data_IF_952078456998
#
_entry.id   IF_952078456998
#
_cell.length_a   1.000
_cell.length_b   1.000
_cell.length_c   1.000
_cell.angle_alpha   90.00
_cell.angle_beta   90.00
_cell.angle_gamma   90.00
#
_symmetry.space_group_name_H-M   'P 1'
#
loop_
_entity.id
_entity.type
_entity.pdbx_description
1 polymer ?
#
# COMPACT_ATOMS: atom_id res chain seq x y z
N UNK A 1 27.65 -4.81 -44.99
CA UNK A 1 26.02 -4.65 -44.45
C UNK A 1 25.97 -4.74 -42.59
N UNK A 2 26.67 -5.80 -42.28
CA UNK A 2 26.71 -6.44 -40.99
C UNK A 2 27.03 -5.31 -39.55
N UNK A 3 28.08 -4.45 -40.43
CA UNK A 3 28.71 -3.34 -39.36
C UNK A 3 27.04 -2.39 -38.51
N UNK A 4 26.25 -1.86 -39.93
CA UNK A 4 25.28 -1.17 -38.65
C UNK A 4 24.13 -1.91 -37.92
N UNK A 5 24.36 -3.24 -38.14
CA UNK A 5 23.23 -3.88 -37.10
C UNK A 5 23.63 -4.00 -35.72
N UNK A 6 25.08 -3.91 -35.39
CA UNK A 6 25.52 -3.24 -33.49
C UNK A 6 25.21 -2.36 -32.91
N UNK A 7 25.28 -0.99 -34.57
CA UNK A 7 25.08 0.30 -34.12
C UNK A 7 23.67 0.31 -33.22
N UNK A 8 22.34 -0.37 -34.17
CA UNK A 8 21.68 -0.38 -34.05
C UNK A 8 20.93 -1.47 -32.29
N UNK A 9 21.83 -2.23 -32.23
CA UNK A 9 21.56 -2.75 -30.43
C UNK A 9 22.39 -1.68 -29.50
N UNK A 10 22.87 -0.66 -30.08
CA UNK A 10 23.43 0.41 -28.81
C UNK A 10 22.34 1.25 -28.54
N UNK A 11 22.26 1.42 -29.85
CA UNK A 11 20.78 2.72 -29.22
C UNK A 11 19.44 1.78 -28.66
N UNK A 12 19.46 1.13 -28.83
CA UNK A 12 18.28 -0.06 -28.25
C UNK A 12 18.83 -0.14 -26.65
N UNK A 13 20.03 -0.05 -26.07
CA UNK A 13 20.19 -0.46 -24.99
C UNK A 13 20.50 1.05 -24.04
N UNK A 14 20.02 2.09 -24.93
CA UNK A 14 19.95 3.38 -24.36
C UNK A 14 18.58 3.69 -23.81
N UNK A 15 17.60 3.66 -23.80
CA UNK A 15 15.90 2.87 -23.45
C UNK A 15 16.56 2.76 -22.29
N UNK A 16 16.92 3.40 -21.40
CA UNK A 16 17.05 3.91 -19.42
C UNK A 16 15.76 3.33 -19.43
N UNK A 17 15.85 1.89 -18.44
CA UNK A 17 14.67 1.37 -18.15
C UNK A 17 14.09 2.39 -16.92
N UNK A 18 13.22 3.59 -17.16
CA UNK A 18 12.61 4.04 -15.96
C UNK A 18 11.28 3.20 -15.46
N UNK A 19 11.48 2.85 -14.34
CA UNK A 19 10.10 2.08 -13.90
C UNK A 19 9.02 3.02 -14.04
N UNK A 20 8.33 2.45 -14.06
CA UNK A 20 6.58 3.13 -14.60
C UNK A 20 5.64 2.24 -13.77
N UNK A 21 4.60 3.12 -12.76
CA UNK A 21 3.46 2.80 -12.29
C UNK A 21 2.42 3.19 -12.76
N UNK A 22 1.79 2.11 -12.92
CA UNK A 22 -0.01 2.19 -13.80
C UNK A 22 -1.20 1.96 -12.53
N UNK A 23 -1.94 2.79 -12.46
CA UNK A 23 -3.05 2.80 -11.76
C UNK A 23 -4.45 2.83 -12.99
N UNK A 24 -5.22 2.07 -12.47
CA UNK A 24 -6.49 1.86 -13.35
C UNK A 24 -7.88 2.38 -12.69
N UNK A 25 -7.69 1.82 -10.82
CA UNK A 25 -8.75 2.12 -9.86
C UNK A 25 -8.31 3.76 -8.91
N UNK A 26 -9.14 4.11 -8.55
CA UNK A 26 -8.72 5.02 -7.25
C UNK A 26 -10.34 5.16 -6.19
N UNK A 27 -9.18 4.56 -5.04
CA UNK A 27 -10.50 4.15 -4.01
C UNK A 27 -10.14 5.37 -2.79
N UNK A 28 -11.57 5.97 -2.74
CA UNK A 28 -11.75 7.03 -2.00
C UNK A 28 -12.05 6.65 -0.33
N UNK A 29 -11.12 6.76 0.55
CA UNK A 29 -11.59 6.33 2.02
C UNK A 29 -11.17 7.25 3.09
N UNK A 30 -12.56 7.45 3.58
CA UNK A 30 -12.78 8.49 5.24
C UNK A 30 -12.38 7.71 6.27
N UNK A 31 -11.29 8.43 6.72
CA UNK A 31 -10.81 7.84 8.07
C UNK A 31 -11.24 8.60 9.23
N UNK A 32 -11.81 8.00 10.09
CA UNK A 32 -12.51 8.61 10.94
C UNK A 32 -11.60 8.07 12.50
N UNK A 33 -11.76 8.78 13.57
CA UNK A 33 -11.29 8.27 14.52
C UNK A 33 -12.03 8.22 15.75
N UNK A 34 -12.72 6.97 16.15
CA UNK A 34 -13.54 6.69 17.01
C UNK A 34 -13.00 6.91 18.47
N UNK A 35 -12.39 6.58 18.91
CA UNK A 35 -11.92 6.92 20.32
C UNK A 35 -10.25 7.23 20.51
N UNK A 36 -9.50 7.98 21.15
CA UNK A 36 -10.53 8.10 22.54
C UNK A 36 -11.47 9.41 22.36
N UNK A 37 -11.01 10.68 21.46
CA UNK A 37 -12.19 11.29 21.18
C UNK A 37 -12.59 11.23 19.62
N UNK A 38 -13.99 10.88 19.45
CA UNK A 38 -14.59 11.00 17.59
C UNK A 38 -13.99 12.36 17.10
N UNK A 39 -13.33 11.96 15.59
CA UNK A 39 -12.67 13.10 14.87
C UNK A 39 -12.81 12.43 13.74
N UNK A 40 -13.24 13.37 12.67
CA UNK A 40 -13.10 12.87 11.30
C UNK A 40 -11.72 13.67 11.16
N UNK A 41 -10.59 12.92 10.49
CA UNK A 41 -9.04 12.63 10.40
C UNK A 41 -9.49 13.26 8.59
N UNK A 42 -9.91 13.18 7.75
CA UNK A 42 -9.54 13.33 6.54
C UNK A 42 -9.90 12.45 5.51
N UNK A 43 -9.62 12.35 4.21
CA UNK A 43 -9.43 10.97 3.44
C UNK A 43 -8.38 10.43 2.72
N UNK A 44 -8.58 9.36 2.50
CA UNK A 44 -7.03 8.45 2.28
C UNK A 44 -7.67 7.95 0.98
N UNK A 45 -6.54 8.48 -0.25
CA UNK A 45 -7.30 7.87 -1.77
C UNK A 45 -5.67 7.28 -1.98
N UNK A 46 -6.57 5.95 -2.54
CA UNK A 46 -5.63 4.72 -2.82
C UNK A 46 -5.78 4.60 -4.16
N UNK A 47 -4.71 4.35 -5.08
CA UNK A 47 -4.78 4.30 -6.25
C UNK A 47 -3.96 2.63 -6.55
N UNK A 48 -4.95 1.93 -7.36
CA UNK A 48 -4.84 0.31 -7.30
C UNK A 48 -4.72 0.06 -8.84
N UNK A 49 -3.78 -1.25 -9.22
CA UNK A 49 -3.67 -1.65 -10.74
C UNK A 49 -4.53 -2.85 -10.73
N UNK A 50 -5.51 -3.40 -11.21
CA UNK A 50 -6.25 -4.00 -11.29
C UNK A 50 -5.85 -5.73 -11.16
N UNK A 51 -4.35 -5.26 -12.61
CA UNK A 51 -3.98 -6.84 -13.16
C UNK A 51 -2.35 -7.04 -12.12
N UNK A 52 -2.06 -5.51 -11.92
CA UNK A 52 -0.39 -5.90 -11.63
C UNK A 52 -0.44 -5.45 -10.06
N UNK A 53 -0.72 -6.31 -9.18
CA UNK A 53 -0.42 -5.86 -7.88
C UNK A 53 0.98 -6.25 -6.95
N UNK A 54 1.87 -6.08 -7.98
CA UNK A 54 3.05 -5.67 -7.20
C UNK A 54 3.77 -4.39 -6.72
N UNK A 55 2.43 -3.45 -6.65
CA UNK A 55 2.48 -2.30 -6.23
C UNK A 55 1.85 -1.38 -5.96
N UNK A 56 1.46 -0.51 -5.45
CA UNK A 56 -0.05 0.74 -5.04
C UNK A 56 0.49 1.83 -4.40
N UNK A 57 -0.66 2.90 -4.75
CA UNK A 57 -0.20 3.85 -3.81
C UNK A 57 -1.25 4.60 -3.16
N UNK A 58 -1.14 5.24 -2.32
CA UNK A 58 -1.95 6.28 -1.68
C UNK A 58 -1.41 7.37 -1.45
N UNK A 59 -2.82 8.02 -0.95
CA UNK A 59 -2.31 9.78 -1.00
C UNK A 59 -3.05 10.04 0.14
N UNK A 60 -2.19 11.01 1.22
CA UNK A 60 -3.30 11.51 1.95
C UNK A 60 -3.58 12.91 2.05
N UNK A 61 -4.87 13.54 2.64
CA UNK A 61 -4.95 15.13 2.58
C UNK A 61 -4.69 15.39 4.06
N UNK A 62 -4.37 14.96 4.78
CA UNK A 62 -4.14 14.89 6.27
C UNK A 62 -2.78 16.44 6.24
N UNK A 63 -2.41 17.15 5.31
CA UNK A 63 -0.97 18.40 5.44
C UNK A 63 -1.43 19.05 4.49
N UNK A 64 -1.26 20.15 4.50
CA UNK A 64 -0.74 21.52 3.73
C UNK A 64 -0.38 21.02 1.99
N UNK A 65 0.35 19.95 1.83
CA UNK A 65 1.00 19.60 1.10
C UNK A 65 0.38 18.09 0.76
N UNK A 66 -0.22 17.66 -0.41
CA UNK A 66 -0.51 16.35 -0.46
C UNK A 66 0.62 15.59 -0.95
N UNK A 67 0.90 14.72 -0.35
CA UNK A 67 2.02 13.66 0.04
C UNK A 67 1.04 12.65 -0.86
N UNK A 68 2.02 11.55 -1.81
CA UNK A 68 1.92 10.23 -2.26
C UNK A 68 2.87 9.24 -1.81
N UNK A 69 2.18 8.29 -1.46
CA UNK A 69 3.61 7.38 -1.19
C UNK A 69 3.03 6.08 -2.43
N UNK A 70 4.52 5.34 -2.76
CA UNK A 70 4.38 4.57 -3.45
C UNK A 70 4.56 3.05 -2.47
N UNK A 71 4.08 2.07 -2.49
CA UNK A 71 4.39 0.81 -2.23
C UNK A 71 4.79 0.06 -3.33
N UNK A 72 6.07 -0.48 -3.37
CA UNK A 72 6.79 -1.60 -4.45
C UNK A 72 7.03 -2.80 -3.21
N UNK A 73 6.31 -3.86 -3.83
CA UNK A 73 6.45 -4.77 -3.18
C UNK A 73 7.55 -5.52 -3.62
N UNK A 74 7.75 -5.73 -4.80
CA UNK A 74 9.12 -6.46 -5.58
C UNK A 74 10.53 -6.01 -4.77
N UNK A 75 10.52 -4.24 -4.66
CA UNK A 75 11.42 -3.56 -4.37
C UNK A 75 11.67 -3.67 -2.67
N UNK A 76 10.40 -3.90 -2.26
CA UNK A 76 10.22 -3.50 -1.03
C UNK A 76 10.33 -2.28 -0.42
N UNK A 77 9.75 -1.04 -0.90
CA UNK A 77 10.24 0.16 -0.72
C UNK A 77 9.35 0.47 -0.82
N UNK A 78 9.12 2.04 0.26
CA UNK A 78 8.06 3.25 0.01
C UNK A 78 8.70 4.19 -0.74
N UNK A 79 8.32 4.46 -1.84
CA UNK A 79 8.69 5.91 -2.38
C UNK A 79 7.81 6.67 -2.25
N UNK A 80 8.61 8.58 -1.21
CA UNK A 80 7.46 9.36 -1.08
C UNK A 80 7.46 10.60 -2.21
N UNK A 81 6.59 11.23 -2.53
CA UNK A 81 6.18 12.14 -3.50
C UNK A 81 5.14 13.01 -2.83
N UNK A 82 6.34 14.92 -2.80
CA UNK A 82 5.90 15.58 -2.88
C UNK A 82 4.68 15.60 -4.39
N UNK A 83 3.04 16.10 -4.09
CA UNK A 83 2.63 16.03 -5.23
C UNK A 83 1.75 17.56 -5.42
N UNK A 84 2.20 18.56 -6.59
CA UNK A 84 1.59 19.52 -6.61
C UNK A 84 0.48 19.07 -8.03
N UNK A 85 -0.56 19.54 -7.78
CA UNK A 85 -1.80 18.87 -8.08
C UNK A 85 -1.78 20.79 -9.12
N UNK A 86 -2.28 19.86 -10.53
CA UNK A 86 -2.17 21.03 -12.00
C UNK A 86 -3.97 20.69 -11.78
N UNK A 87 -4.83 21.70 -12.14
CA UNK A 87 -5.80 21.68 -12.87
C UNK A 87 -5.97 21.34 -14.57
N UNK A 88 -6.58 20.78 -14.82
CA UNK A 88 -6.82 20.32 -16.75
C UNK A 88 -5.13 19.86 -16.86
N UNK A 89 -4.25 19.24 -15.99
CA UNK A 89 -3.07 18.91 -16.32
C UNK A 89 -2.56 18.05 -15.83
N UNK A 90 -1.21 17.33 -16.07
CA UNK A 90 -0.92 16.31 -14.87
C UNK A 90 -0.26 16.73 -13.74
N UNK A 91 -0.44 16.23 -12.92
CA UNK A 91 0.16 16.40 -11.50
C UNK A 91 1.54 16.12 -11.80
N UNK A 92 2.58 17.21 -10.81
CA UNK A 92 3.84 16.97 -11.02
C UNK A 92 4.44 15.83 -9.47
N UNK A 93 5.40 15.32 -9.84
CA UNK A 93 5.41 14.48 -8.44
C UNK A 93 6.68 15.43 -8.50
N UNK A 94 7.34 15.28 -7.33
CA UNK A 94 8.94 16.08 -6.71
C UNK A 94 8.78 14.86 -5.78
N UNK A 95 10.06 13.89 -6.08
CA UNK A 95 10.83 12.01 -5.37
C UNK A 95 11.14 13.72 -4.11
N UNK A 96 10.58 13.10 -2.94
CA UNK A 96 11.42 13.10 -1.27
C UNK A 96 12.70 12.36 -1.05
N UNK A 97 11.97 11.09 -0.79
CA UNK A 97 12.21 10.32 -0.43
C UNK A 97 12.38 8.85 -0.53
N UNK A 98 13.07 7.40 -0.27
CA UNK A 98 12.13 6.44 -0.36
C UNK A 98 12.98 5.62 1.39
N UNK A 99 11.73 4.73 1.48
CA UNK A 99 12.05 4.22 2.51
C UNK A 99 12.26 2.73 2.52
N UNK A 100 13.02 1.33 3.01
CA UNK A 100 12.25 -0.16 2.96
C UNK A 100 11.48 -0.29 4.18
N UNK A 101 10.81 -1.10 3.10
CA UNK A 101 9.96 -2.27 4.21
C UNK A 101 10.38 -2.43 5.91
N UNK A 102 9.61 -2.31 6.83
CA UNK A 102 9.75 -2.63 8.01
C UNK A 102 9.99 -4.34 8.35
N UNK A 103 11.29 -4.47 8.14
CA UNK A 103 11.89 -6.17 8.25
C UNK A 103 11.11 -6.67 9.84
N UNK A 104 10.37 -7.57 10.03
CA UNK A 104 9.80 -8.34 10.87
C UNK A 104 10.69 -9.10 11.46
N UNK A 105 11.57 -9.09 12.76
CA UNK A 105 11.92 -10.73 13.46
C UNK A 105 10.80 -11.34 14.17
N UNK A 106 11.17 -12.49 14.08
CA UNK A 106 10.14 -13.28 15.10
C UNK A 106 10.54 -13.22 16.46
N UNK A 107 11.52 -12.39 16.86
CA UNK A 107 12.33 -12.18 17.94
C UNK A 107 11.50 -10.95 19.03
N UNK A 108 11.05 -10.11 17.73
CA UNK A 108 9.85 -8.89 17.68
C UNK A 108 9.13 -9.12 18.55
N UNK A 109 8.89 -8.10 19.93
CA UNK A 109 7.16 -8.06 20.31
C UNK A 109 5.93 -7.91 19.39
N UNK A 110 6.19 -7.02 18.32
CA UNK A 110 5.12 -6.86 17.65
C UNK A 110 4.64 -7.83 16.78
N UNK A 111 6.03 -9.13 15.90
CA UNK A 111 5.70 -10.23 15.19
C UNK A 111 4.66 -10.56 15.81
N UNK A 112 3.74 -10.91 14.59
CA UNK A 112 2.68 -11.72 14.23
C UNK A 112 2.56 -12.89 13.78
N UNK A 113 2.47 -14.27 14.60
CA UNK A 113 2.66 -15.31 14.17
C UNK A 113 1.37 -16.14 13.78
N UNK A 114 0.18 -15.59 13.84
CA UNK A 114 -1.03 -16.11 13.32
C UNK A 114 -1.82 -15.29 12.78
N UNK A 115 -2.43 -14.93 12.10
CA UNK A 115 -3.59 -14.46 11.98
C UNK A 115 -4.77 -15.27 11.80
N UNK A 116 -6.09 -15.21 12.18
CA UNK A 116 -7.42 -15.66 11.98
C UNK A 116 -8.61 -15.37 11.86
N UNK A 117 -9.06 -15.03 11.01
CA UNK A 117 -10.61 -15.07 10.19
C UNK A 117 -11.18 -15.34 10.87
N UNK A 118 -12.74 -14.54 11.60
CA UNK A 118 -13.69 -15.54 11.55
C UNK A 118 -14.86 -14.56 11.03
N UNK A 119 -15.52 -15.39 10.08
CA UNK A 119 -16.81 -15.43 9.28
C UNK A 119 -18.21 -14.40 10.64
N UNK A 120 -18.78 -13.56 10.89
CA UNK A 120 -19.65 -12.27 11.64
C UNK A 120 -21.06 -12.57 10.67
N UNK A 121 -20.99 -12.60 9.75
CA UNK A 121 -22.16 -12.49 8.99
C UNK A 121 -21.46 -12.57 7.37
N UNK A 122 -22.76 -12.25 6.25
CA UNK A 122 -22.55 -12.40 4.63
C UNK A 122 -21.28 -11.40 4.29
N UNK A 123 -21.10 -10.74 5.06
CA UNK A 123 -20.19 -9.75 4.73
C UNK A 123 -18.85 -9.03 5.39
N UNK A 124 -19.22 -9.90 6.58
CA UNK A 124 -18.44 -8.95 7.76
C UNK A 124 -17.63 -10.08 8.53
N UNK A 125 -16.42 -9.75 8.39
CA UNK A 125 -15.22 -10.33 9.06
C UNK A 125 -14.13 -10.26 10.02
N UNK A 126 -14.13 -11.08 11.22
CA UNK A 126 -13.09 -10.53 12.49
C UNK A 126 -11.86 -10.97 12.25
N UNK A 127 -10.60 -10.37 11.85
CA UNK A 127 -9.34 -10.68 11.86
C UNK A 127 -9.06 -10.52 13.19
N UNK A 128 -7.81 -11.66 13.91
CA UNK A 128 -7.54 -11.85 15.24
C UNK A 128 -6.10 -11.92 14.89
N UNK A 129 -5.28 -10.86 14.98
CA UNK A 129 -3.75 -11.30 15.16
C UNK A 129 -3.40 -11.43 16.00
N UNK A 130 -2.24 -12.73 16.49
CA UNK A 130 -1.81 -13.07 18.12
C UNK A 130 -0.34 -13.63 17.86
N UNK A 131 0.44 -12.51 18.30
CA UNK A 131 1.67 -13.12 18.71
C UNK A 131 1.96 -14.76 19.19
N UNK A 132 2.92 -14.20 20.19
CA UNK A 132 3.39 -15.59 20.80
C UNK A 132 2.48 -16.12 21.91
N UNK A 133 1.34 -15.67 22.37
CA UNK A 133 0.16 -15.79 23.12
C UNK A 133 -1.26 -16.10 22.75
N UNK A 134 -2.26 -17.18 23.38
CA UNK A 134 -3.43 -17.36 22.98
C UNK A 134 -4.58 -15.68 22.93
N UNK A 135 -4.25 -14.85 23.52
CA UNK A 135 -4.83 -13.77 23.17
C UNK A 135 -4.39 -12.79 22.51
N UNK A 136 -5.70 -12.72 21.51
CA UNK A 136 -5.41 -11.66 20.37
C UNK A 136 -4.46 -10.18 20.43
N UNK A 137 -3.59 -9.83 19.78
CA UNK A 137 -2.58 -8.96 19.77
C UNK A 137 -3.41 -7.69 19.44
N UNK A 138 -4.70 -7.57 18.11
CA UNK A 138 -5.52 -6.62 18.08
C UNK A 138 -6.33 -7.71 17.62
N UNK A 139 -7.53 -6.73 17.29
CA UNK A 139 -8.63 -7.18 16.27
C UNK A 139 -8.93 -5.92 15.63
N UNK A 140 -9.33 -6.82 14.14
CA UNK A 140 -9.98 -5.89 12.91
C UNK A 140 -11.32 -6.22 12.66
N UNK A 141 -12.55 -5.67 12.21
CA UNK A 141 -13.32 -5.63 11.77
C UNK A 141 -13.68 -5.42 10.28
N UNK A 142 -13.48 -6.13 9.55
CA UNK A 142 -13.60 -5.81 7.60
C UNK A 142 -14.65 -6.15 7.44
N UNK A 143 -15.58 -5.27 7.05
CA UNK A 143 -16.73 -5.17 5.89
C UNK A 143 -16.27 -5.52 4.50
N UNK A 144 -16.36 -6.19 3.54
CA UNK A 144 -16.63 -6.31 2.36
C UNK A 144 -17.59 -5.83 1.20
N UNK A 145 -17.84 -5.87 0.16
CA UNK A 145 -18.35 -5.74 -0.65
C UNK A 145 -18.16 -6.24 -2.13
N UNK A 146 -18.99 -7.13 -2.84
CA UNK A 146 -18.55 -7.18 -4.44
C UNK A 146 -18.12 -6.46 -5.24
N UNK A 147 -17.16 -6.39 -6.19
CA UNK A 147 -16.96 -5.36 -7.47
C UNK A 147 -16.40 -5.95 -8.49
N UNK A 148 -16.36 -5.32 -9.45
CA UNK A 148 -16.18 -5.82 -10.93
C UNK A 148 -14.46 -6.63 -11.02
N UNK A 149 -13.80 -5.95 -10.26
CA UNK A 149 -12.52 -6.37 -10.40
C UNK A 149 -11.72 -6.36 -8.87
N UNK A 150 -11.05 -7.25 -8.70
CA UNK A 150 -10.44 -7.46 -7.12
C UNK A 150 -9.77 -5.88 -6.67
N UNK A 151 -10.63 -5.67 -5.74
CA UNK A 151 -9.53 -3.97 -5.14
C UNK A 151 -9.27 -4.23 -3.83
N UNK A 152 -9.34 -5.33 -2.74
CA UNK A 152 -8.65 -5.24 -1.65
C UNK A 152 -7.36 -4.75 -1.63
N UNK A 153 -7.53 -3.28 -0.22
CA UNK A 153 -6.95 -3.08 -0.18
C UNK A 153 -7.22 -2.45 1.50
N UNK A 154 -6.26 -2.58 2.10
CA UNK A 154 -6.10 -1.63 3.09
C UNK A 154 -4.64 -1.59 3.78
N UNK A 155 -4.67 -0.28 4.83
CA UNK A 155 -3.61 0.42 5.35
C UNK A 155 -3.68 0.13 6.54
N UNK A 156 -2.95 -0.42 8.34
CA UNK A 156 -3.19 -0.50 9.43
C UNK A 156 -2.36 0.22 10.24
N UNK A 157 -2.18 1.48 10.67
CA UNK A 157 -1.46 1.94 11.34
C UNK A 157 -0.89 1.16 12.77
N UNK A 158 0.23 1.26 12.77
CA UNK A 158 1.11 0.02 13.33
C UNK A 158 1.29 -1.44 13.11
N UNK A 159 0.71 -1.62 12.26
CA UNK A 159 1.33 -3.02 11.38
C UNK A 159 1.58 -3.33 10.33
N UNK A 160 2.65 -4.13 10.69
CA UNK A 160 3.59 -4.03 9.22
C UNK A 160 3.14 -4.62 7.98
N UNK A 161 3.40 -4.20 6.72
CA UNK A 161 3.26 -4.62 5.79
C UNK A 161 3.32 -6.31 5.42
N UNK A 162 3.97 -7.32 5.67
CA UNK A 162 4.24 -8.76 6.38
C UNK A 162 3.07 -9.33 6.98
N UNK A 163 2.46 -8.45 8.02
CA UNK A 163 1.52 -8.53 8.51
C UNK A 163 -0.17 -8.49 7.76
N UNK A 164 -0.13 -7.36 7.38
CA UNK A 164 -1.03 -7.05 6.42
C UNK A 164 -1.40 -8.41 5.36
N UNK A 165 -0.25 -8.67 4.46
CA UNK A 165 -0.39 -9.44 3.46
C UNK A 165 -0.29 -10.52 3.58
N UNK A 166 -0.03 -11.20 5.14
CA UNK A 166 -0.12 -12.32 5.88
C UNK A 166 -2.42 -12.51 6.03
N UNK A 167 -3.01 -11.04 6.62
CA UNK A 167 -4.25 -10.93 6.45
C UNK A 167 -5.20 -10.93 5.08
N UNK A 168 -4.08 -10.26 4.41
CA UNK A 168 -5.02 -10.89 3.06
C UNK A 168 -4.90 -12.31 1.90
N UNK A 169 -3.58 -12.54 2.77
CA UNK A 169 -3.60 -14.27 2.18
C UNK A 169 -5.02 -14.54 3.20
N UNK A 170 -5.04 -14.77 4.31
CA UNK A 170 -6.17 -15.66 5.16
C UNK A 170 -7.69 -14.84 4.91
N UNK A 171 -7.56 -13.24 4.22
CA UNK A 171 -9.23 -13.28 4.43
C UNK A 171 -9.50 -13.98 2.85
N UNK A 172 -8.79 -13.70 1.53
CA UNK A 172 -8.72 -14.58 0.68
C UNK A 172 -9.33 -16.16 0.38
N UNK A 173 -8.94 -16.94 1.42
CA UNK A 173 -9.33 -17.91 1.60
C UNK A 173 -10.54 -18.04 1.83
N UNK A 174 -11.30 -17.25 2.66
CA UNK A 174 -12.58 -17.46 3.39
C UNK A 174 -13.76 -16.73 2.52
N UNK A 175 -13.07 -15.56 1.78
CA UNK A 175 -13.80 -14.83 1.00
C UNK A 175 -14.11 -15.54 -0.87
N UNK A 176 -13.77 -16.56 -0.46
CA UNK A 176 -13.69 -18.02 -1.82
C UNK A 176 -13.28 -17.03 -3.21
N UNK A 177 -13.85 -18.09 -4.27
CA UNK A 177 -13.75 -17.24 -5.75
C UNK A 177 -14.86 -15.85 -5.58
N UNK A 178 -13.57 -14.76 -5.71
CA UNK A 178 -14.78 -13.35 -5.92
C UNK A 178 -14.13 -12.60 -6.16
N UNK A 179 -14.34 -10.92 -6.92
CA UNK A 179 -13.96 -9.70 -6.78
C UNK A 179 -14.56 -8.84 -5.69
N UNK A 180 -13.71 -8.51 -4.60
CA UNK A 180 -14.10 -7.71 -3.90
C UNK A 180 -13.27 -6.51 -3.45
N UNK A 181 -14.31 -5.43 -3.24
CA UNK A 181 -13.61 -4.29 -2.20
C UNK A 181 -14.01 -4.34 -0.64
N UNK A 182 -12.67 -3.29 -0.05
CA UNK A 182 -12.70 -3.02 1.13
C UNK A 182 -14.13 -1.87 1.22
N UNK A 183 -15.54 -2.47 2.28
CA UNK A 183 -16.64 -1.02 2.47
C UNK A 183 -16.46 -0.30 3.38
N UNK A 184 -15.73 -1.18 4.93
CA UNK A 184 -15.48 -0.43 6.22
C UNK A 184 -14.31 -1.32 6.60
N UNK A 185 -13.48 -0.78 7.86
CA UNK A 185 -12.49 -1.18 8.42
C UNK A 185 -12.63 -0.77 9.74
N UNK A 186 -12.92 -1.32 11.05
CA UNK A 186 -12.50 -0.70 12.30
C UNK A 186 -11.12 -1.72 12.72
N UNK A 187 -10.65 -0.78 13.49
CA UNK A 187 -9.21 -0.80 14.24
C UNK A 187 -9.24 -0.71 15.21
N UNK A 188 -9.19 -1.89 16.28
CA UNK A 188 -8.49 -1.30 17.49
C UNK A 188 -7.69 -1.22 17.92
N UNK A 189 -6.60 -0.71 18.82
CA UNK A 189 -5.37 -0.85 18.96
C UNK A 189 -4.96 -0.91 20.50
N UNK A 190 -3.61 -1.41 20.98
CA UNK A 190 -3.77 -1.72 22.04
C UNK A 190 -3.50 -0.72 23.15
N UNK A 191 -3.31 0.81 22.66
CA UNK A 191 -2.94 1.86 23.27
C UNK A 191 -4.53 2.48 23.64
N UNK A 192 -5.95 1.83 22.88
CA UNK A 192 -7.12 2.15 23.53
C UNK A 192 -7.67 2.96 22.27
N UNK A 193 -6.86 3.26 21.13
CA UNK A 193 -6.99 4.17 19.91
C UNK A 193 -8.17 3.08 19.16
N UNK A 194 -9.16 4.02 18.41
CA UNK A 194 -9.95 3.01 17.68
C UNK A 194 -10.11 4.03 16.66
N UNK A 195 -9.83 3.66 15.15
CA UNK A 195 -10.20 3.96 13.74
C UNK A 195 -11.35 3.25 13.18
N UNK A 196 -12.21 4.33 12.25
CA UNK A 196 -12.94 3.62 11.01
C UNK A 196 -12.28 3.82 10.03
N UNK A 197 -12.13 3.36 8.95
CA UNK A 197 -12.28 3.38 7.48
C UNK A 197 -13.28 3.29 6.96
N UNK A 198 -13.89 3.95 5.79
CA UNK A 198 -15.37 3.82 5.14
C UNK A 198 -15.24 3.84 3.68
N UNK A 199 -15.16 3.28 2.67
CA UNK A 199 -15.36 3.20 1.45
C UNK A 199 -16.21 4.36 0.97
N UNK A 200 -15.79 5.48 0.51
CA UNK A 200 -16.45 6.64 -0.06
C UNK A 200 -17.14 6.16 -1.65
N UNK A 201 -15.84 6.04 -2.21
CA UNK A 201 -15.60 5.58 -3.48
C UNK A 201 -15.42 5.26 -4.14
N UNK A 202 -15.37 4.34 -5.50
CA UNK A 202 -14.14 3.48 -6.60
C UNK A 202 -14.76 4.02 -7.92
N UNK A 203 -13.74 4.90 -8.49
CA UNK A 203 -13.72 4.92 -9.65
C UNK A 203 -12.23 4.72 -10.83
N UNK A 204 -12.89 4.52 -12.15
CA UNK A 204 -11.70 3.91 -12.94
C UNK A 204 -11.15 4.94 -13.39
N UNK A 205 -9.33 5.06 -13.37
CA UNK A 205 -8.23 6.38 -13.37
C UNK A 205 -7.71 5.67 -14.65
N UNK A 206 -7.10 6.32 -15.34
CA UNK A 206 -5.66 6.23 -16.33
C UNK A 206 -4.80 6.58 -16.06
N UNK A 207 -4.06 6.66 -14.33
CA UNK A 207 -3.06 7.30 -13.87
C UNK A 207 -1.51 6.71 -14.01
N UNK A 208 -0.63 7.47 -14.21
CA UNK A 208 0.63 6.92 -14.54
C UNK A 208 1.77 7.73 -14.06
N UNK A 209 2.65 7.15 -13.42
CA UNK A 209 3.62 7.91 -12.61
C UNK A 209 5.21 7.03 -12.88
N UNK A 210 6.08 8.03 -14.31
CA UNK A 210 7.09 7.28 -14.46
C UNK A 210 7.94 8.02 -13.70
N UNK A 211 9.09 6.73 -12.45
CA UNK A 211 10.21 7.21 -12.18
C UNK A 211 11.31 7.25 -12.82
N UNK A 212 11.75 8.23 -13.02
CA UNK A 212 13.44 8.73 -14.26
C UNK A 212 14.66 8.29 -13.50
N UNK A 213 15.32 7.43 -14.32
CA UNK A 213 16.58 7.08 -13.83
C UNK A 213 17.59 7.69 -12.87
N UNK A 214 17.55 8.68 -12.87
CA UNK A 214 18.26 9.78 -12.03
C UNK A 214 18.00 9.39 -10.26
N UNK A 215 16.20 9.78 -10.27
CA UNK A 215 15.77 8.86 -9.25
C UNK A 215 16.05 7.27 -8.55
N UNK A 216 16.11 6.53 -9.48
CA UNK A 216 16.69 4.91 -9.09
C UNK A 216 17.83 5.11 -8.53
N UNK A 217 18.74 5.80 -9.53
CA UNK A 217 20.31 5.95 -9.03
C UNK A 217 20.19 6.57 -7.16
N UNK A 218 18.92 7.99 -7.33
CA UNK A 218 19.49 8.35 -5.87
C UNK A 218 18.80 7.31 -4.75
N UNK A 219 17.55 6.05 -4.75
CA UNK A 219 17.50 4.93 -4.51
C UNK A 219 18.54 4.24 -3.77
N UNK A 220 19.24 3.85 -5.13
CA UNK A 220 20.27 3.03 -4.75
C UNK A 220 21.71 3.47 -4.19
N UNK A 221 22.00 4.68 -4.23
CA UNK A 221 22.94 5.50 -3.53
C UNK A 221 22.34 5.44 -1.75
N UNK A 222 20.81 6.24 -1.65
CA UNK A 222 20.69 5.72 -0.40
C UNK A 222 21.10 4.62 0.41
N UNK A 223 20.69 3.51 -0.44
CA UNK A 223 21.07 2.09 0.82
C UNK A 223 22.36 1.50 0.27
N UNK A 224 23.17 2.50 -0.62
CA UNK A 224 24.58 1.49 -0.89
C UNK A 224 25.48 1.26 0.68
N UNK A 225 25.26 2.26 1.47
CA UNK A 225 26.20 2.03 3.27
C UNK A 225 25.07 1.21 4.03
N UNK A 226 24.03 0.55 3.63
CA UNK A 226 23.09 0.34 4.29
C UNK A 226 22.94 -1.15 5.02
N UNK A 227 24.33 -1.86 4.01
CA UNK A 227 24.95 -3.05 4.37
C UNK A 227 25.43 -3.26 5.58
N UNK A 228 26.29 -2.43 6.16
CA UNK A 228 27.10 -2.79 7.27
C UNK A 228 25.90 -2.54 8.56
N UNK A 229 24.50 -2.63 9.40
CA UNK A 229 24.04 -2.08 9.78
C UNK A 229 23.36 -3.06 10.04
N UNK A 230 23.32 -4.41 10.15
CA UNK A 230 22.66 -5.61 10.50
C UNK A 230 23.06 -7.01 10.30
N UNK A 231 24.17 -6.54 11.28
CA UNK A 231 24.89 -7.72 12.01
C UNK A 231 24.44 -7.87 13.56
#
# INVERSE_FOLDING_TARGET
>A
MMKYLFSFFILLSSFFSSQTFEFDYSLTYQLNKLKPTKEKWGNQVVYINSTNKSYNMFSNDFSEKKTNWIEDFNMKLYYKFIVEERENLSDLYYYDYARKFREEKKSDNSYVNKVVIKEMGENIYLVEGFNKGRRPSFKIKIEVQKSEVDLLYFDLLDISEFTVSKIFTELKKVLKDGNFAIASIESEYKNGYKFKTELLEIKKVGKKIILPNDIQMRVEKQFENYKDLNH
#
